data_IF_599807202076
#
_entry.id   IF_599807202076
#
_cell.length_a   1.000
_cell.length_b   1.000
_cell.length_c   1.000
_cell.angle_alpha   90.00
_cell.angle_beta   90.00
_cell.angle_gamma   90.00
#
_symmetry.space_group_name_H-M   'P 1'
#
loop_
_entity.id
_entity.type
_entity.pdbx_description
1 polymer ?
#
# COMPACT_ATOMS: atom_id res chain seq x y z
N UNK A 1 -17.35 14.24 -14.82
CA UNK A 1 -17.88 13.02 -15.61
C UNK A 1 -18.42 12.41 -14.63
N UNK A 2 -19.31 11.18 -14.90
CA UNK A 2 -19.79 10.42 -14.03
C UNK A 2 -18.90 9.96 -13.28
N UNK A 3 -17.43 9.42 -13.97
CA UNK A 3 -16.76 8.80 -13.26
C UNK A 3 -15.96 9.15 -12.05
N UNK A 4 -15.78 10.24 -11.82
CA UNK A 4 -14.99 10.89 -10.42
C UNK A 4 -15.77 10.62 -9.64
N UNK A 5 -17.05 11.03 -9.55
CA UNK A 5 -18.21 10.55 -8.38
C UNK A 5 -17.98 9.57 -7.26
N UNK A 6 -16.98 8.56 -8.23
CA UNK A 6 -17.25 7.35 -7.13
C UNK A 6 -15.83 6.88 -6.64
N UNK A 7 -14.75 8.05 -7.18
CA UNK A 7 -13.45 7.23 -7.15
C UNK A 7 -13.05 6.95 -5.38
N UNK A 8 -13.67 8.18 -4.63
CA UNK A 8 -13.30 7.86 -3.20
C UNK A 8 -14.19 6.88 -2.31
N UNK A 9 -14.99 6.69 -3.30
CA UNK A 9 -16.21 6.09 -2.51
C UNK A 9 -15.35 4.12 -2.67
N UNK A 10 -15.03 4.14 -4.45
CA UNK A 10 -14.37 2.90 -4.37
C UNK A 10 -13.31 2.54 -3.67
N UNK A 11 -12.37 3.76 -3.49
CA UNK A 11 -11.22 3.32 -2.63
C UNK A 11 -11.05 2.99 -1.47
N UNK A 12 -12.54 3.70 -0.84
CA UNK A 12 -12.53 3.41 0.70
C UNK A 12 -12.99 2.19 0.71
N UNK A 13 -14.06 1.58 0.05
CA UNK A 13 -14.80 0.06 0.19
C UNK A 13 -13.64 -0.36 -0.24
N UNK A 14 -12.46 -0.58 -1.16
CA UNK A 14 -11.44 -1.33 -1.58
C UNK A 14 -10.48 -1.47 -0.18
N UNK A 15 -9.96 -0.31 0.42
CA UNK A 15 -9.51 -0.10 1.92
C UNK A 15 -10.47 -1.17 3.05
N UNK A 16 -11.67 -0.86 2.86
CA UNK A 16 -12.61 -2.03 4.12
C UNK A 16 -12.35 -2.94 3.83
N UNK A 17 -12.48 -3.49 2.70
CA UNK A 17 -12.44 -4.82 2.49
C UNK A 17 -11.49 -5.28 2.88
N UNK A 18 -10.24 -4.69 2.37
CA UNK A 18 -9.13 -5.32 2.78
C UNK A 18 -8.69 -5.37 4.78
N UNK A 19 -9.59 -4.55 5.29
CA UNK A 19 -9.59 -4.10 6.55
C UNK A 19 -10.11 -5.76 6.88
N UNK A 20 -11.31 -5.58 6.37
CA UNK A 20 -12.21 -6.67 6.90
C UNK A 20 -11.39 -7.98 7.15
N UNK A 21 -11.02 -8.39 5.73
CA UNK A 21 -9.59 -9.76 5.42
C UNK A 21 -8.64 -9.58 6.57
N UNK A 22 -7.85 -8.26 6.99
CA UNK A 22 -6.93 -8.58 8.04
C UNK A 22 -7.67 -9.21 9.00
N UNK A 23 -8.88 -8.39 9.71
CA UNK A 23 -9.43 -8.77 10.91
C UNK A 23 -10.15 -10.19 10.93
N UNK A 24 -9.98 -10.24 10.03
CA UNK A 24 -10.87 -11.68 9.62
C UNK A 24 -9.61 -12.78 10.11
N UNK A 25 -8.64 -12.49 9.12
CA UNK A 25 -7.41 -13.49 9.37
C UNK A 25 -6.75 -13.24 11.18
N UNK A 26 -6.55 -12.09 11.55
CA UNK A 26 -6.46 -11.95 13.21
C UNK A 26 -7.36 -12.15 14.07
N UNK A 27 -8.64 -12.67 13.72
CA UNK A 27 -9.90 -13.22 14.46
C UNK A 27 -10.22 -12.09 15.45
N UNK A 28 -9.90 -11.03 15.32
CA UNK A 28 -10.68 -10.07 16.41
C UNK A 28 -10.24 -10.28 17.83
N UNK A 29 -8.74 -10.69 17.89
CA UNK A 29 -8.10 -10.81 19.06
C UNK A 29 -8.08 -9.93 20.18
N UNK A 30 -8.19 -8.66 19.65
CA UNK A 30 -8.30 -7.28 21.04
C UNK A 30 -9.65 -6.52 20.75
N UNK A 31 -9.91 -5.87 21.40
CA UNK A 31 -10.66 -4.96 21.87
C UNK A 31 -10.37 -3.46 20.71
N UNK A 32 -9.22 -3.09 20.29
CA UNK A 32 -8.61 -2.38 18.91
C UNK A 32 -9.04 -2.61 18.09
N UNK A 33 -9.36 -4.25 18.00
CA UNK A 33 -9.48 -4.94 16.70
C UNK A 33 -11.23 -5.35 16.60
N UNK A 34 -11.57 -4.87 17.16
CA UNK A 34 -13.17 -5.23 17.55
C UNK A 34 -13.72 -3.22 17.12
N UNK A 35 -13.20 -2.31 18.00
CA UNK A 35 -13.37 -1.14 17.56
C UNK A 35 -13.06 -1.10 16.16
N UNK A 36 -12.12 -1.51 15.60
CA UNK A 36 -11.74 -1.42 14.10
C UNK A 36 -12.60 -1.81 13.28
N UNK A 37 -13.09 -2.88 13.42
CA UNK A 37 -14.45 -3.65 12.90
C UNK A 37 -15.40 -3.01 12.77
N UNK A 38 -15.98 -2.27 14.00
CA UNK A 38 -17.02 -1.72 14.11
C UNK A 38 -16.77 -0.22 12.95
N UNK A 39 -15.47 0.67 12.24
CA UNK A 39 -15.40 1.87 12.27
C UNK A 39 -15.27 1.69 10.72
N UNK A 40 -14.37 0.33 10.39
CA UNK A 40 -14.40 -0.46 8.70
C UNK A 40 -15.96 -0.56 8.25
N UNK A 41 -17.00 -1.42 9.35
CA UNK A 41 -17.98 -1.20 8.13
C UNK A 41 -18.81 -0.31 8.54
N UNK A 42 -18.80 1.05 9.88
CA UNK A 42 -19.67 1.85 9.76
C UNK A 42 -18.57 3.26 8.10
N UNK A 43 -17.70 2.79 7.78
CA UNK A 43 -17.21 3.90 6.72
C UNK A 43 -17.28 3.23 5.32
N UNK A 44 -17.71 1.40 4.77
CA UNK A 44 -17.94 1.31 3.81
C UNK A 44 -20.15 1.35 3.77
N UNK A 45 -20.49 0.95 4.85
CA UNK A 45 -22.06 1.13 4.72
C UNK A 45 -22.07 2.91 4.52
N UNK A 46 -20.93 3.76 5.12
CA UNK A 46 -21.30 5.16 4.66
C UNK A 46 -20.23 5.86 3.86
N UNK A 47 -19.55 4.95 3.32
CA UNK A 47 -18.78 5.69 1.67
C UNK A 47 -19.06 6.85 1.52
N UNK A 48 -19.99 7.31 1.26
CA UNK A 48 -20.16 8.80 1.19
C UNK A 48 -19.69 9.85 2.49
N UNK A 49 -19.32 9.26 3.32
CA UNK A 49 -19.14 10.57 4.91
C UNK A 49 -17.77 10.08 5.03
N UNK A 50 -17.05 10.61 4.98
CA UNK A 50 -15.31 11.05 5.40
C UNK A 50 -15.13 10.86 6.89
N UNK A 51 -15.89 11.26 7.72
CA UNK A 51 -15.13 10.80 9.24
C UNK A 51 -15.25 9.45 9.69
N UNK A 52 -16.46 8.95 9.09
CA UNK A 52 -16.09 7.22 9.34
C UNK A 52 -15.18 6.98 9.42
N UNK A 53 -14.87 7.33 7.93
CA UNK A 53 -13.36 6.62 6.94
C UNK A 53 -12.24 7.24 7.98
N UNK A 54 -11.84 8.39 7.91
CA UNK A 54 -10.85 9.22 8.97
C UNK A 54 -10.67 8.72 10.27
N UNK A 55 -11.93 8.18 10.98
CA UNK A 55 -11.98 7.54 12.56
C UNK A 55 -10.91 6.30 12.06
N UNK A 56 -11.84 5.20 10.98
CA UNK A 56 -10.97 4.09 10.89
C UNK A 56 -9.48 4.26 10.49
N UNK A 57 -9.27 4.97 9.58
CA UNK A 57 -7.65 5.51 9.62
C UNK A 57 -7.09 5.42 10.37
N UNK A 58 -7.40 6.57 11.49
CA UNK A 58 -6.82 6.94 12.53
C UNK A 58 -6.51 5.47 13.46
N UNK A 59 -7.57 5.28 14.20
CA UNK A 59 -7.39 3.62 14.47
C UNK A 59 -6.67 2.66 14.38
N UNK A 60 -6.92 2.23 12.99
CA UNK A 60 -5.62 1.78 12.37
C UNK A 60 -3.74 2.19 12.00
N UNK A 61 -3.97 3.47 12.15
CA UNK A 61 -2.72 3.81 11.84
C UNK A 61 -2.12 3.74 13.82
N UNK A 62 -2.83 4.40 14.97
CA UNK A 62 -2.65 3.98 16.14
C UNK A 62 -2.24 2.33 16.36
N UNK A 63 -2.90 1.34 15.50
CA UNK A 63 -2.91 0.08 16.18
C UNK A 63 -1.49 -0.62 15.56
N UNK A 64 -0.92 -0.08 14.39
CA UNK A 64 -0.04 0.13 13.87
C UNK A 64 1.41 0.14 14.31
N UNK A 65 1.17 1.64 14.46
CA UNK A 65 2.32 2.41 15.99
C UNK A 65 2.79 1.69 17.00
N UNK A 66 1.46 1.23 17.83
CA UNK A 66 1.47 0.48 18.99
C UNK A 66 2.11 -1.01 18.42
N UNK A 67 2.34 -1.45 17.32
CA UNK A 67 3.41 -2.62 17.75
C UNK A 67 4.40 -2.61 17.03
N UNK A 68 5.17 -1.21 16.78
CA UNK A 68 6.60 -0.70 16.85
C UNK A 68 7.43 -1.23 17.90
N UNK A 69 8.74 -1.59 17.77
CA UNK A 69 9.03 -2.06 16.55
C UNK A 69 9.29 -3.35 16.08
N UNK A 70 8.33 -4.01 16.44
CA UNK A 70 7.98 -5.65 16.31
C UNK A 70 7.01 -5.63 14.96
N UNK A 71 6.74 -4.65 14.23
CA UNK A 71 6.21 -5.14 12.90
C UNK A 71 6.74 -5.11 11.63
N UNK A 72 6.16 -5.87 10.80
CA UNK A 72 7.22 -6.02 9.74
C UNK A 72 7.01 -4.62 9.07
N UNK A 73 7.94 -4.26 7.92
CA UNK A 73 8.25 -3.03 6.81
C UNK A 73 6.49 -2.97 6.31
N UNK A 74 5.72 -3.65 5.55
CA UNK A 74 4.68 -3.31 5.19
C UNK A 74 3.37 -3.10 5.99
N UNK A 75 3.93 -2.77 7.57
CA UNK A 75 3.04 -2.45 8.17
C UNK A 75 3.08 -0.68 8.54
N UNK A 76 4.46 -0.55 8.43
CA UNK A 76 4.78 0.66 8.27
C UNK A 76 4.42 1.65 7.02
N UNK A 77 4.66 1.15 5.72
CA UNK A 77 4.31 1.36 4.53
C UNK A 77 2.57 1.27 4.18
N UNK A 78 2.09 0.55 4.73
CA UNK A 78 0.50 0.40 5.03
C UNK A 78 -0.07 2.15 5.68
N UNK A 79 0.55 2.28 7.23
CA UNK A 79 0.55 3.37 8.13
C UNK A 79 0.80 4.80 7.73
N UNK A 80 1.69 5.10 6.68
CA UNK A 80 2.30 5.69 6.05
C UNK A 80 1.28 6.65 5.18
N UNK A 81 0.98 5.75 4.10
CA UNK A 81 -0.26 5.54 2.99
C UNK A 81 -1.44 6.19 3.24
N UNK A 82 -1.95 5.09 4.85
CA UNK A 82 -3.37 5.37 5.88
C UNK A 82 -3.01 7.44 5.92
N UNK A 83 -2.15 7.16 6.65
CA UNK A 83 -1.56 8.73 7.04
C UNK A 83 -1.65 9.66 5.98
N UNK A 84 -0.90 9.62 4.92
CA UNK A 84 -1.44 10.56 3.98
C UNK A 84 -2.73 10.50 3.30
N UNK A 85 -3.63 9.26 3.03
CA UNK A 85 -4.46 9.66 3.31
C UNK A 85 -5.86 10.37 4.33
N UNK A 86 -5.82 10.22 5.68
CA UNK A 86 -6.38 10.51 6.89
C UNK A 86 -6.41 12.47 7.05
N UNK A 87 -4.79 12.99 6.56
CA UNK A 87 -4.27 14.35 6.69
C UNK A 87 -4.91 15.07 5.86
N UNK A 88 -4.85 14.41 4.27
CA UNK A 88 -5.74 15.50 2.88
C UNK A 88 -7.25 15.31 3.28
N UNK A 89 -7.74 13.84 4.09
CA UNK A 89 -9.06 14.52 4.35
C UNK A 89 -9.12 15.35 5.27
N UNK A 90 -8.88 15.60 6.84
CA UNK A 90 -9.21 16.40 7.68
C UNK A 90 -8.58 17.70 7.45
N UNK A 91 -7.43 17.87 6.06
CA UNK A 91 -7.34 19.54 6.13
C UNK A 91 -8.39 19.57 5.00
N UNK A 92 -8.97 18.96 4.04
CA UNK A 92 -10.79 19.55 3.82
C UNK A 92 -11.32 19.68 4.52
N UNK A 93 -11.68 18.79 5.89
CA UNK A 93 -12.74 19.21 6.47
C UNK A 93 -12.88 20.34 7.25
N UNK A 94 -11.71 20.44 7.86
CA UNK A 94 -11.06 21.66 8.66
C UNK A 94 -11.38 23.02 7.97
N UNK A 95 -11.02 22.97 6.46
CA UNK A 95 -12.06 24.37 5.74
C UNK A 95 -13.09 24.23 5.07
N UNK A 96 -13.64 23.52 6.01
CA UNK A 96 -15.32 23.47 6.28
C UNK A 96 -16.34 22.88 6.90
N UNK A 97 -15.72 23.86 8.12
CA UNK A 97 -16.88 23.54 9.48
C UNK A 97 -18.15 22.65 9.43
N UNK A 98 -18.95 23.11 8.79
CA UNK A 98 -20.44 22.81 8.31
C UNK A 98 -20.40 21.55 7.64
N UNK A 99 -19.09 20.88 7.22
CA UNK A 99 -19.28 19.22 6.74
C UNK A 99 -18.88 18.50 8.21
N UNK A 100 -18.60 18.79 9.08
CA UNK A 100 -18.37 17.68 10.95
C UNK A 100 -19.71 16.35 10.45
N UNK A 101 -21.05 16.92 10.45
CA UNK A 101 -22.20 15.89 10.58
C UNK A 101 -22.48 16.32 8.42
N UNK A 102 -21.61 16.90 7.81
CA UNK A 102 -22.08 16.82 6.54
C UNK A 102 -21.01 16.22 5.42
N UNK A 103 -21.10 15.56 4.15
CA UNK A 103 -21.07 15.08 3.43
C UNK A 103 -19.92 16.37 2.86
N UNK A 104 -18.22 16.07 2.45
CA UNK A 104 -17.42 16.65 1.50
C UNK A 104 -18.18 17.14 0.31
N UNK A 105 -17.86 18.26 -0.48
CA UNK A 105 -18.29 18.71 -1.71
C UNK A 105 -17.43 17.72 -2.68
N UNK A 106 -18.03 17.18 -3.88
CA UNK A 106 -17.11 16.25 -4.87
C UNK A 106 -16.09 16.91 -5.21
N UNK A 107 -15.48 18.31 -5.58
CA UNK A 107 -14.45 18.85 -6.07
C UNK A 107 -13.25 18.56 -4.81
N UNK A 108 -14.24 18.36 -3.37
CA UNK A 108 -12.98 18.31 -2.45
C UNK A 108 -12.76 16.84 -2.03
N UNK A 109 -13.33 15.55 -2.49
CA UNK A 109 -13.52 14.51 -2.51
C UNK A 109 -12.15 14.53 -3.21
N UNK A 110 -12.25 14.88 -4.42
CA UNK A 110 -10.96 14.69 -5.78
C UNK A 110 -10.19 14.90 -5.10
N UNK A 111 -9.68 16.38 -4.51
CA UNK A 111 -8.47 16.79 -4.14
C UNK A 111 -7.66 16.28 -3.21
N UNK A 112 -8.37 15.86 -1.80
CA UNK A 112 -7.80 14.94 -0.81
C UNK A 112 -7.38 13.70 -1.62
N UNK A 113 -8.15 12.82 -2.56
CA UNK A 113 -8.07 11.93 -2.91
C UNK A 113 -7.08 11.86 -3.80
N UNK A 114 -6.30 13.00 -4.60
CA UNK A 114 -5.38 13.02 -5.24
C UNK A 114 -4.22 13.45 -5.03
N UNK A 115 -4.09 14.14 -3.92
CA UNK A 115 -2.91 14.98 -2.80
C UNK A 115 -2.63 14.05 -2.39
N UNK A 116 -3.27 12.87 -1.53
CA UNK A 116 -3.15 11.66 -0.79
C UNK A 116 -2.44 10.56 -2.03
N UNK A 117 -2.70 10.48 -3.54
CA UNK A 117 -2.43 9.83 -4.36
C UNK A 117 -1.24 10.19 -4.52
N UNK A 118 -0.81 11.40 -4.74
CA UNK A 118 0.51 12.05 -5.18
C UNK A 118 1.59 11.49 -4.14
N UNK A 119 1.05 12.20 -2.35
CA UNK A 119 2.23 11.81 -1.62
C UNK A 119 2.29 10.30 -1.33
N UNK A 120 1.58 9.47 -1.67
CA UNK A 120 1.93 7.80 -1.85
C UNK A 120 2.51 7.24 -3.02
N UNK A 121 2.70 7.96 -3.63
CA UNK A 121 3.58 7.78 -5.23
C UNK A 121 4.89 8.22 -4.28
N UNK A 122 4.82 9.28 -3.77
CA UNK A 122 6.52 9.93 -3.55
C UNK A 122 6.97 8.83 -2.70
N UNK A 123 6.12 8.83 -1.64
CA UNK A 123 6.62 7.72 -0.59
C UNK A 123 7.31 6.48 -1.29
N UNK A 124 6.24 5.50 -1.94
CA UNK A 124 6.73 4.66 -2.42
C UNK A 124 7.88 4.27 -3.56
N UNK A 125 7.52 5.79 -4.30
CA UNK A 125 9.27 6.00 -5.42
C UNK A 125 10.55 6.30 -4.51
N UNK A 126 10.52 6.79 -3.28
CA UNK A 126 11.70 7.13 -2.42
C UNK A 126 11.85 5.67 -1.55
N UNK A 127 11.15 4.90 -1.18
CA UNK A 127 11.21 3.47 -1.27
C UNK A 127 12.05 2.41 -2.07
N UNK A 128 11.06 2.46 -2.78
CA UNK A 128 12.34 1.71 -4.20
C UNK A 128 13.19 2.04 -4.36
N UNK A 129 13.51 3.43 -5.10
CA UNK A 129 14.85 4.16 -4.51
C UNK A 129 16.04 3.45 -3.62
N UNK A 130 15.54 3.41 -2.52
CA UNK A 130 16.52 3.33 -1.63
C UNK A 130 16.41 1.88 -1.93
N UNK A 131 15.47 0.61 -1.78
CA UNK A 131 15.95 -0.18 -1.76
C UNK A 131 16.57 -1.00 -3.00
N UNK A 132 16.63 0.13 -4.40
CA UNK A 132 17.32 -0.65 -5.43
C UNK A 132 19.11 -0.18 -4.88
N UNK A 133 19.28 1.26 -4.29
CA UNK A 133 20.27 1.81 -4.43
C UNK A 133 21.04 0.69 -2.80
N UNK A 134 20.40 0.50 -2.18
CA UNK A 134 20.95 -0.54 -0.85
C UNK A 134 21.58 -1.66 -1.05
N UNK A 135 20.21 -2.76 -2.23
CA UNK A 135 20.68 -3.76 -3.15
C UNK A 135 21.84 -3.77 -4.07
N UNK A 136 21.88 -2.31 -4.47
CA UNK A 136 22.96 -2.48 -5.17
C UNK A 136 24.56 -2.32 -4.66
N UNK A 137 24.66 -1.74 -3.44
CA UNK A 137 25.74 -1.04 -2.88
C UNK A 137 25.80 -2.67 -1.46
N UNK A 138 25.19 -3.47 -1.65
CA UNK A 138 24.92 -4.70 -0.83
C UNK A 138 25.68 -6.22 -1.11
N UNK A 139 26.27 -7.34 -0.90
CA UNK A 139 26.18 -8.59 -1.48
C UNK A 139 24.74 -9.01 -2.25
N UNK A 140 23.55 -8.37 -2.11
CA UNK A 140 22.46 -8.98 -2.72
C UNK A 140 22.40 -8.89 -4.56
N UNK A 141 23.07 -8.65 -4.61
CA UNK A 141 23.44 -9.10 -6.38
C UNK A 141 24.26 -10.08 -6.67
N UNK A 142 25.19 -10.76 -5.53
CA UNK A 142 25.52 -12.33 -5.43
C UNK A 142 24.46 -12.92 -5.46
N UNK A 143 23.67 -13.95 -6.20
CA UNK A 143 22.95 -14.75 -6.35
C UNK A 143 23.23 -15.74 -4.90
N UNK A 144 24.24 -16.10 -4.18
CA UNK A 144 24.61 -17.07 -3.28
C UNK A 144 24.30 -16.19 -2.14
N UNK A 145 24.08 -14.80 -1.84
CA UNK A 145 23.73 -14.60 -1.08
C UNK A 145 22.61 -13.37 -0.93
N UNK A 146 21.57 -12.86 -1.85
CA UNK A 146 20.46 -13.05 -1.94
C UNK A 146 19.14 -13.58 -1.80
N UNK A 147 18.68 -12.71 -1.06
CA UNK A 147 17.37 -14.18 -0.66
C UNK A 147 16.53 -14.22 -2.05
N UNK A 148 16.71 -13.25 -3.30
CA UNK A 148 15.90 -13.16 -4.26
C UNK A 148 16.21 -15.01 -5.13
N UNK A 149 16.84 -15.21 -4.99
CA UNK A 149 17.23 -16.72 -5.31
C UNK A 149 16.39 -18.21 -4.86
N UNK A 150 16.35 -18.20 -3.56
CA UNK A 150 15.99 -18.94 -3.30
C UNK A 150 14.67 -18.97 -2.99
N UNK A 151 13.62 -17.35 -3.07
CA UNK A 151 12.47 -17.07 -3.40
C UNK A 151 12.20 -17.87 -4.99
N UNK A 152 12.68 -17.16 -5.99
CA UNK A 152 12.49 -18.18 -7.60
C UNK A 152 12.74 -18.98 -7.23
N UNK A 153 13.25 -19.67 -6.90
CA UNK A 153 13.55 -20.96 -6.86
C UNK A 153 12.47 -21.76 -6.59
N UNK A 154 11.68 -21.37 -5.31
CA UNK A 154 10.53 -22.09 -4.72
C UNK A 154 9.60 -21.34 -5.62
N UNK A 155 8.96 -20.47 -6.55
CA UNK A 155 8.20 -20.34 -7.21
C UNK A 155 8.77 -20.78 -8.48
N UNK A 156 10.07 -21.24 -9.15
CA UNK A 156 10.25 -22.22 -10.22
C UNK A 156 9.14 -23.41 -10.04
N UNK A 157 9.60 -24.21 -8.78
CA UNK A 157 8.69 -25.47 -8.62
C UNK A 157 7.87 -25.53 -7.99
N UNK A 158 7.13 -24.64 -7.80
CA UNK A 158 5.84 -24.83 -7.03
C UNK A 158 4.49 -24.13 -8.32
N UNK A 159 5.17 -23.81 -9.57
CA UNK A 159 4.51 -23.27 -10.83
C UNK A 159 4.97 -23.89 -12.04
N UNK A 160 6.09 -24.35 -12.42
CA UNK A 160 6.64 -24.91 -13.33
C UNK A 160 6.57 -26.75 -13.54
N UNK A 161 6.19 -26.83 -14.25
CA UNK A 161 5.55 -28.68 -14.73
C UNK A 161 6.91 -29.41 -14.35
N UNK A 162 6.79 -30.32 -13.84
CA UNK A 162 7.66 -31.63 -12.65
C UNK A 162 8.95 -31.91 -13.79
N UNK A 163 8.53 -32.07 -14.96
CA UNK A 163 9.49 -32.28 -15.94
C UNK A 163 10.61 -31.27 -16.46
N UNK A 164 10.18 -29.75 -15.76
CA UNK A 164 11.38 -28.70 -15.63
C UNK A 164 11.72 -28.38 -14.79
N UNK A 165 11.01 -28.47 -13.55
CA UNK A 165 11.44 -28.66 -12.35
C UNK A 165 12.56 -29.60 -11.97
N UNK A 166 12.59 -30.68 -12.38
CA UNK A 166 13.37 -31.86 -12.33
C UNK A 166 14.92 -31.98 -13.08
N UNK A 167 15.05 -30.31 -13.72
CA UNK A 167 16.00 -30.02 -14.25
C UNK A 167 16.64 -28.86 -13.94
N UNK A 168 17.83 -28.84 -12.91
CA UNK A 168 18.40 -28.01 -12.24
C UNK A 168 19.40 -27.35 -13.35
N UNK A 169 20.11 -27.51 -14.21
CA UNK A 169 20.78 -27.07 -15.53
C UNK A 169 20.04 -25.91 -16.01
N UNK A 170 18.86 -25.84 -15.85
CA UNK A 170 18.24 -25.37 -16.87
C UNK A 170 17.44 -23.94 -16.30
N UNK A 171 17.17 -24.34 -15.05
CA UNK A 171 16.67 -23.46 -13.98
C UNK A 171 18.08 -22.17 -13.26
N UNK A 172 19.56 -22.96 -12.91
CA UNK A 172 19.95 -22.34 -12.60
C UNK A 172 20.39 -20.96 -12.69
N UNK A 173 20.54 -20.55 -14.35
CA UNK A 173 20.05 -19.23 -15.27
C UNK A 173 19.51 -18.17 -14.47
N UNK A 174 18.31 -18.79 -14.68
CA UNK A 174 16.80 -17.99 -13.85
C UNK A 174 17.47 -17.49 -12.61
N UNK A 175 17.11 -18.54 -11.30
CA UNK A 175 17.82 -18.50 -10.37
C UNK A 175 19.18 -17.36 -10.02
N UNK A 176 20.07 -17.55 -10.85
CA UNK A 176 21.17 -16.46 -10.74
C UNK A 176 20.82 -14.73 -11.29
N UNK A 177 20.02 -15.17 -12.51
CA UNK A 177 19.72 -13.76 -12.89
C UNK A 177 18.20 -12.76 -11.66
N UNK A 178 17.95 -13.59 -10.89
CA UNK A 178 17.02 -13.32 -9.47
C UNK A 178 17.28 -11.61 -8.78
N UNK A 179 18.37 -11.86 -8.44
CA UNK A 179 18.39 -10.69 -7.84
C UNK A 179 18.70 -9.31 -8.47
N UNK A 180 19.09 -9.20 -9.93
CA UNK A 180 19.32 -8.35 -10.94
C UNK A 180 17.90 -8.21 -11.45
N UNK A 181 17.11 -9.05 -11.60
CA UNK A 181 15.51 -9.04 -11.95
C UNK A 181 14.80 -7.78 -10.82
N UNK A 182 15.35 -8.50 -9.49
CA UNK A 182 14.63 -7.29 -8.73
C UNK A 182 15.53 -5.92 -8.57
N UNK A 183 16.61 -5.76 -8.86
CA UNK A 183 17.10 -4.58 -8.77
C UNK A 183 16.61 -3.36 -10.08
N UNK A 184 15.97 -4.15 -11.17
CA UNK A 184 15.96 -3.84 -12.40
C UNK A 184 14.06 -3.47 -12.11
N UNK A 185 13.44 -3.87 -11.50
CA UNK A 185 12.29 -4.12 -11.13
C UNK A 185 12.15 -2.72 -10.18
N UNK A 186 12.47 -2.88 -9.31
CA UNK A 186 12.54 -1.81 -7.94
C UNK A 186 13.33 -0.22 -8.93
N UNK A 187 13.96 -0.45 -9.42
CA UNK A 187 14.49 0.85 -10.36
C UNK A 187 13.20 1.14 -11.41
N UNK A 188 12.68 0.40 -12.36
CA UNK A 188 11.50 0.87 -13.10
C UNK A 188 10.63 1.15 -12.53
N UNK A 189 10.13 0.28 -11.35
CA UNK A 189 8.89 1.21 -10.49
C UNK A 189 8.94 2.40 -9.69
N UNK A 190 10.46 2.60 -9.27
CA UNK A 190 10.91 4.05 -8.43
C UNK A 190 10.64 5.20 -10.11
N UNK A 191 11.02 4.98 -11.00
CA UNK A 191 10.93 5.41 -11.67
C UNK A 191 10.06 6.24 -12.32
N UNK A 192 8.85 5.06 -12.73
CA UNK A 192 7.44 5.02 -12.54
C UNK A 192 6.59 5.76 -11.96
N UNK A 193 6.89 5.86 -10.66
CA UNK A 193 6.39 6.04 -9.51
C UNK A 193 6.86 7.81 -9.53
N UNK A 194 7.76 8.26 -9.73
CA UNK A 194 8.51 9.39 -9.69
C UNK A 194 7.54 10.38 -10.83
N UNK A 195 7.81 9.37 -11.68
CA UNK A 195 6.92 10.23 -12.98
C UNK A 195 5.59 10.86 -13.01
N UNK A 196 5.10 9.79 -12.68
CA UNK A 196 3.26 9.62 -12.16
C UNK A 196 3.45 10.60 -10.80
N UNK A 197 4.17 10.68 -10.41
CA UNK A 197 3.94 12.33 -8.96
C UNK A 197 4.90 13.29 -9.26
N UNK A 198 5.67 13.83 -10.45
CA UNK A 198 6.21 14.85 -10.63
C UNK A 198 5.34 15.38 -12.00
N UNK A 199 4.27 14.33 -12.83
CA UNK A 199 3.75 14.99 -13.72
C UNK A 199 2.72 15.88 -13.31
N UNK A 200 2.45 17.30 -13.50
CA UNK A 200 1.57 18.13 -13.53
C UNK A 200 0.25 17.96 -13.77
N UNK A 201 0.02 16.73 -14.32
CA UNK A 201 -1.10 16.33 -15.21
C UNK A 201 -1.93 15.62 -14.08
N UNK A 202 -2.86 16.28 -13.44
CA UNK A 202 -4.62 16.15 -13.65
C UNK A 202 -5.42 17.08 -13.43
N UNK A 203 -4.94 17.59 -14.74
CA UNK A 203 -6.29 18.55 -15.59
C UNK A 203 -6.85 17.65 -16.07
#
# INVERSE_FOLDING_TARGET
>A
SVEMRDALAAVSLIWCAQQALILFYTKLASPFDQLQALLVTAAALSSAWPPALIAALGVRIIANVACWPNAWESHFWCAQTDAALLVALAVQISQSPSTLFGSLSEARRAFALREASRIARWQLAFFYSSAALFKMNSSFLDHRYSCASPYVAQLLVAYLPESLAAAPDKMAPLVAAAPFMVVLGETVLSAALLAAAAGRGGQ
#
